data_IF_264684709612
#
_entry.id   IF_264684709612
#
_cell.length_a   1.000
_cell.length_b   1.000
_cell.length_c   1.000
_cell.angle_alpha   90.00
_cell.angle_beta   90.00
_cell.angle_gamma   90.00
#
_symmetry.space_group_name_H-M   'P 1'
#
loop_
_entity.id
_entity.type
_entity.pdbx_description
1 polymer ?
#
# COMPACT_ATOMS: atom_id res chain seq x y z
N UNK A 1 -8.91 -4.21 -5.05
CA UNK A 1 -8.79 -2.85 -4.86
C UNK A 1 -7.70 -2.63 -2.95
N UNK A 2 -6.62 -1.91 -3.28
CA UNK A 2 -5.66 -1.62 -2.26
C UNK A 2 -6.59 -0.79 -1.40
N UNK A 3 -7.00 -1.58 -0.21
CA UNK A 3 -7.77 -0.86 0.93
C UNK A 3 -7.02 0.20 1.91
N UNK A 4 -5.71 -0.33 1.68
CA UNK A 4 -4.57 0.39 2.78
C UNK A 4 -4.43 1.87 2.35
N UNK A 5 -4.14 1.58 0.85
CA UNK A 5 -3.65 2.60 0.08
C UNK A 5 -4.85 3.78 -0.19
N UNK A 6 -6.53 2.84 -0.24
CA UNK A 6 -7.14 4.34 0.10
C UNK A 6 -7.60 4.66 1.27
N UNK A 7 -7.86 4.45 2.34
CA UNK A 7 -7.30 4.76 3.72
C UNK A 7 -6.42 5.53 3.75
N UNK A 8 -5.19 5.52 3.74
CA UNK A 8 -3.93 6.46 3.76
C UNK A 8 -4.67 7.49 3.29
N UNK A 9 -4.76 7.90 1.62
CA UNK A 9 -5.61 8.70 0.75
C UNK A 9 -6.37 9.57 1.61
N UNK A 10 -7.32 8.81 1.83
CA UNK A 10 -8.38 9.88 2.04
C UNK A 10 -8.01 10.11 4.00
N UNK A 11 -7.35 9.93 4.79
CA UNK A 11 -6.48 10.15 6.04
C UNK A 11 -5.79 11.69 5.84
N UNK A 12 -4.84 11.67 4.53
CA UNK A 12 -4.41 12.65 4.15
C UNK A 12 -5.24 13.69 3.71
N UNK A 13 -6.06 13.25 3.42
CA UNK A 13 -7.95 14.67 2.26
C UNK A 13 -6.97 14.56 1.30
N UNK A 14 -6.94 14.06 0.80
CA UNK A 14 -5.87 13.75 -0.81
C UNK A 14 -6.82 13.20 -1.95
N UNK A 15 -7.19 13.36 -3.13
CA UNK A 15 -7.94 13.22 -4.28
C UNK A 15 -7.14 12.82 -4.75
N UNK A 16 -7.07 11.13 -5.72
CA UNK A 16 -6.60 10.66 -6.34
C UNK A 16 -5.55 11.17 -7.49
N UNK A 17 -6.26 12.73 -8.05
CA UNK A 17 -5.44 13.39 -8.87
C UNK A 17 -4.21 14.47 -8.34
N UNK A 18 -4.51 14.02 -6.75
CA UNK A 18 -3.28 15.38 -6.17
C UNK A 18 -2.57 13.88 -5.69
N UNK A 19 -2.80 13.08 -5.29
CA UNK A 19 -1.38 11.91 -5.56
C UNK A 19 -0.93 11.57 -6.75
N UNK A 20 -1.55 11.44 -7.93
CA UNK A 20 -0.77 11.14 -9.02
C UNK A 20 -0.37 12.28 -9.79
N UNK A 21 -0.53 13.34 -9.21
CA UNK A 21 0.51 14.76 -9.73
C UNK A 21 1.47 14.78 -8.95
N UNK A 22 1.96 14.42 -7.71
CA UNK A 22 2.85 13.67 -6.38
C UNK A 22 3.98 12.78 -7.25
N UNK A 23 3.30 11.79 -8.11
CA UNK A 23 4.05 10.81 -8.31
C UNK A 23 4.49 10.95 -9.94
N UNK A 24 3.78 11.85 -10.57
CA UNK A 24 4.50 12.33 -11.81
C UNK A 24 3.53 11.32 -12.75
N UNK A 25 2.07 10.90 -12.16
CA UNK A 25 1.60 9.58 -13.26
C UNK A 25 0.27 10.67 -14.00
N UNK A 26 -0.26 9.85 -14.71
CA UNK A 26 -1.93 10.08 -15.08
C UNK A 26 -2.55 9.93 -13.70
N UNK A 27 -4.10 10.81 -13.73
CA UNK A 27 -4.92 10.28 -12.81
C UNK A 27 -5.54 9.01 -13.06
N UNK A 28 -5.31 8.37 -14.15
CA UNK A 28 -6.12 6.75 -14.67
C UNK A 28 -4.90 6.15 -14.33
N UNK A 29 -3.82 5.94 -14.02
CA UNK A 29 -2.74 5.35 -13.85
C UNK A 29 -2.86 4.89 -12.40
N UNK A 30 -2.91 6.39 -11.60
CA UNK A 30 -3.17 6.29 -10.07
C UNK A 30 -4.39 5.48 -9.94
N UNK A 31 -5.48 5.80 -10.37
CA UNK A 31 -6.82 4.85 -10.39
C UNK A 31 -6.58 3.22 -10.50
N UNK A 32 -6.01 3.33 -11.52
CA UNK A 32 -5.79 1.21 -11.98
C UNK A 32 -4.94 0.61 -10.66
N UNK A 33 -4.07 1.41 -10.31
CA UNK A 33 -3.13 1.23 -9.24
C UNK A 33 -3.83 1.22 -7.91
N UNK A 34 -4.37 2.16 -7.36
CA UNK A 34 -4.95 1.64 -6.37
C UNK A 34 -6.37 0.92 -6.59
N UNK A 35 -6.88 0.68 -7.63
CA UNK A 35 -7.46 -0.51 -7.53
C UNK A 35 -7.11 -1.99 -7.98
N UNK A 36 -5.67 -1.88 -7.84
CA UNK A 36 -5.29 -3.24 -7.94
C UNK A 36 -5.12 -3.98 -9.13
N UNK A 37 -5.28 -3.02 -9.73
CA UNK A 37 -5.67 -3.91 -11.69
C UNK A 37 -4.01 -3.54 -12.05
N UNK A 38 -2.97 -2.46 -11.47
CA UNK A 38 -1.42 -2.79 -12.27
C UNK A 38 -0.66 -2.32 -10.81
N UNK A 39 0.25 -3.09 -10.75
CA UNK A 39 1.10 -3.07 -9.37
C UNK A 39 1.93 -1.62 -9.08
N UNK A 40 2.33 -0.92 -8.29
CA UNK A 40 2.78 0.26 -8.22
C UNK A 40 4.69 -0.05 -8.48
N UNK A 41 5.67 0.22 -8.80
CA UNK A 41 6.93 0.37 -8.77
C UNK A 41 7.41 0.56 -7.44
N UNK A 42 8.51 -0.07 -7.22
CA UNK A 42 9.44 0.55 -6.11
C UNK A 42 9.45 2.18 -5.77
N UNK A 43 9.86 2.64 -6.41
CA UNK A 43 9.94 4.24 -6.61
C UNK A 43 8.53 4.82 -6.05
N UNK A 44 7.76 4.52 -6.66
CA UNK A 44 6.19 4.99 -6.83
C UNK A 44 5.93 4.50 -5.09
N UNK A 45 6.41 2.85 -4.34
CA UNK A 45 5.81 3.19 -2.93
C UNK A 45 7.09 3.79 -2.14
N UNK A 46 8.04 3.98 -2.41
CA UNK A 46 8.32 4.53 -1.72
C UNK A 46 7.88 5.94 -1.49
N UNK A 47 8.12 6.44 -2.62
CA UNK A 47 7.05 8.02 -2.49
C UNK A 47 5.98 8.09 -2.10
N UNK A 48 4.74 7.05 -2.02
CA UNK A 48 3.77 6.67 -1.57
C UNK A 48 3.67 6.91 0.39
N UNK A 49 5.11 6.08 0.54
CA UNK A 49 5.01 5.80 2.56
C UNK A 49 5.65 7.77 2.53
N UNK A 50 6.58 8.34 1.63
CA UNK A 50 6.81 9.63 2.00
C UNK A 50 5.60 10.63 1.89
N UNK A 51 4.77 10.31 1.13
CA UNK A 51 3.29 11.34 0.81
C UNK A 51 2.58 11.19 1.93
N UNK A 52 2.14 9.62 2.58
CA UNK A 52 1.37 9.75 3.51
C UNK A 52 1.95 9.45 5.08
N UNK A 53 3.11 9.30 5.02
CA UNK A 53 4.09 9.39 5.91
C UNK A 53 3.76 8.14 7.03
N UNK A 54 3.95 7.22 6.67
CA UNK A 54 3.54 5.36 6.49
C UNK A 54 5.26 5.26 6.19
N UNK A 55 5.47 3.28 6.81
CA UNK A 55 6.15 2.68 6.08
C UNK A 55 5.28 1.79 5.27
N UNK A 56 6.28 1.19 4.43
CA UNK A 56 5.80 0.39 3.17
C UNK A 56 5.14 -0.62 3.66
N UNK A 57 5.46 -1.19 4.71
CA UNK A 57 5.04 -2.36 5.59
C UNK A 57 3.30 -1.51 6.04
N UNK A 58 2.86 -0.51 6.20
CA UNK A 58 1.48 -0.24 6.67
C UNK A 58 1.07 0.04 5.20
N UNK A 59 1.72 0.14 4.18
CA UNK A 59 0.79 0.59 2.97
C UNK A 59 0.32 -1.10 1.95
N UNK A 60 1.61 -1.83 1.87
CA UNK A 60 1.86 -2.91 0.90
C UNK A 60 2.40 -4.35 1.63
N UNK A 61 2.36 -4.21 2.94
CA UNK A 61 2.54 -5.50 3.74
C UNK A 61 0.46 -6.22 3.90
N UNK A 62 0.14 -7.01 3.88
CA UNK A 62 -0.80 -7.73 4.44
C UNK A 62 -0.13 -8.35 5.44
N UNK A 63 -0.21 -8.23 6.79
CA UNK A 63 -0.58 -8.88 7.92
C UNK A 63 -0.32 -10.53 7.65
N UNK A 64 0.57 -11.45 7.83
CA UNK A 64 0.35 -12.87 8.04
C UNK A 64 -1.24 -13.33 8.82
N UNK A 65 -1.72 -13.49 7.72
CA UNK A 65 -2.96 -14.03 8.80
C UNK A 65 -2.33 -15.00 8.99
N UNK A 66 -2.20 -15.31 10.42
CA UNK A 66 -1.73 -16.61 10.65
C UNK A 66 -1.84 -17.94 10.26
N UNK A 67 -0.47 -18.30 9.34
CA UNK A 67 -0.56 -19.35 8.31
C UNK A 67 -0.50 -20.21 9.65
N UNK A 68 -1.11 -21.16 10.29
CA UNK A 68 -1.07 -22.00 10.97
C UNK A 68 0.04 -22.86 10.11
N UNK A 69 1.20 -22.82 10.21
CA UNK A 69 1.73 -23.77 9.55
C UNK A 69 1.90 -25.25 10.33
N UNK A 70 1.20 -26.11 9.32
CA UNK A 70 0.79 -27.28 10.24
C UNK A 70 2.33 -27.82 10.58
N UNK A 71 3.37 -28.01 11.56
CA UNK A 71 4.26 -28.64 12.05
C UNK A 71 5.65 -28.29 13.23
N UNK A 72 4.91 -26.81 13.20
CA UNK A 72 5.74 -26.01 14.07
C UNK A 72 5.56 -25.86 15.82
N UNK A 73 6.02 -27.31 16.12
CA UNK A 73 6.13 -26.70 18.24
C UNK A 73 7.20 -25.92 18.05
N UNK A 74 6.74 -24.81 18.40
CA UNK A 74 7.79 -23.79 19.46
C UNK A 74 7.24 -24.77 20.71
N UNK A 75 8.29 -25.71 21.28
CA UNK A 75 8.32 -25.91 22.52
C UNK A 75 9.08 -24.82 23.04
N UNK A 76 8.16 -23.62 24.03
CA UNK A 76 8.64 -23.13 25.20
C UNK A 76 9.33 -24.13 26.35
N UNK A 77 10.86 -24.01 26.50
CA UNK A 77 11.15 -24.72 28.02
C UNK A 77 11.72 -23.57 28.76
#
# INVERSE_FOLDING_TARGET
>A
MNAKLFVARRENRLKQSDVAKKLHISKQTYYKKEKGINCFTQKEMVQLARIFNCTLNDLFWEGEEDEQIPGLNRSHG
#
